data_IF_250062506059
#
_entry.id   IF_250062506059
#
_cell.length_a   1.000
_cell.length_b   1.000
_cell.length_c   1.000
_cell.angle_alpha   90.00
_cell.angle_beta   90.00
_cell.angle_gamma   90.00
#
_symmetry.space_group_name_H-M   'P 1'
#
loop_
_entity.id
_entity.type
_entity.pdbx_description
1 polymer ?
#
# COMPACT_ATOMS: atom_id res chain seq x y z
N UNK A 1 0.19 -12.91 7.85
CA UNK A 1 1.26 -11.84 7.99
C UNK A 1 1.68 -11.40 7.53
N UNK A 2 2.25 -9.66 7.01
CA UNK A 2 2.57 -9.39 5.81
C UNK A 2 4.42 -9.25 6.34
N UNK A 3 5.40 -9.33 6.06
CA UNK A 3 6.83 -9.08 6.40
C UNK A 3 7.11 -8.51 5.60
N UNK A 4 8.02 -7.18 5.74
CA UNK A 4 8.95 -5.91 5.08
C UNK A 4 9.85 -5.90 5.45
N UNK A 5 10.85 -5.99 4.63
CA UNK A 5 12.02 -5.82 4.95
C UNK A 5 12.95 -4.51 4.26
N UNK A 6 13.51 -3.83 4.67
CA UNK A 6 13.75 -2.73 3.95
C UNK A 6 15.20 -2.42 4.00
N UNK A 7 15.63 -1.92 2.73
CA UNK A 7 17.27 -2.31 2.03
C UNK A 7 17.47 -0.77 1.95
N UNK A 8 17.24 -0.06 3.14
CA UNK A 8 18.39 1.55 3.12
C UNK A 8 19.81 1.75 2.61
N UNK A 9 20.21 2.66 1.75
CA UNK A 9 21.55 2.52 1.48
C UNK A 9 22.73 2.68 2.51
N UNK A 10 22.12 3.55 3.36
CA UNK A 10 23.40 4.29 4.22
C UNK A 10 23.01 3.83 5.69
N UNK A 11 21.79 2.59 5.84
CA UNK A 11 21.52 2.57 7.27
C UNK A 11 21.41 0.75 7.06
N UNK A 12 21.54 0.08 8.65
CA UNK A 12 21.21 -1.31 8.27
C UNK A 12 19.95 -1.71 8.05
N UNK A 13 19.51 -3.18 7.14
CA UNK A 13 18.30 -3.91 6.84
C UNK A 13 17.20 -4.04 8.01
N UNK A 14 16.09 -3.16 8.08
CA UNK A 14 15.34 -3.08 8.95
C UNK A 14 14.19 -4.30 8.55
N UNK A 15 13.51 -5.07 9.20
CA UNK A 15 12.68 -6.31 9.16
C UNK A 15 11.26 -5.53 10.40
N UNK A 16 10.38 -5.22 9.60
CA UNK A 16 8.79 -5.07 10.32
C UNK A 16 7.66 -5.84 9.55
N UNK A 17 6.30 -5.80 10.66
CA UNK A 17 5.34 -6.80 9.46
C UNK A 17 4.05 -6.07 9.87
N UNK A 18 2.90 -6.57 9.16
CA UNK A 18 2.14 -5.59 9.19
C UNK A 18 0.98 -7.28 8.96
N UNK A 19 0.23 -6.88 10.09
CA UNK A 19 -1.18 -8.12 10.17
C UNK A 19 -2.12 -8.56 9.11
N UNK A 20 -2.15 -7.52 8.27
CA UNK A 20 -3.03 -7.16 7.36
C UNK A 20 -2.63 -6.47 6.30
N UNK A 21 -3.21 -6.24 5.00
CA UNK A 21 -3.34 -5.74 4.36
C UNK A 21 -3.56 -3.76 4.19
N UNK A 22 -4.83 -3.64 5.54
CA UNK A 22 -5.19 -2.31 6.44
C UNK A 22 -3.93 -2.07 7.19
N UNK A 23 -4.04 -2.68 7.74
CA UNK A 23 -2.18 -2.36 9.08
C UNK A 23 -1.30 -1.90 8.34
N UNK A 24 -0.76 -2.60 6.91
CA UNK A 24 -0.08 -2.42 6.18
C UNK A 24 -0.29 -0.71 5.82
N UNK A 25 -1.23 -0.54 5.31
CA UNK A 25 -1.86 0.51 4.47
C UNK A 25 -1.32 1.61 5.65
N UNK A 26 -2.29 1.73 6.86
CA UNK A 26 -2.36 2.37 7.83
C UNK A 26 -0.69 2.54 8.17
N UNK A 27 0.28 1.66 8.33
CA UNK A 27 1.78 1.72 8.69
C UNK A 27 2.59 2.43 7.62
N UNK A 28 2.47 2.28 6.03
CA UNK A 28 2.59 3.22 5.45
C UNK A 28 2.59 4.40 5.13
N UNK A 29 1.85 4.57 5.37
CA UNK A 29 1.13 6.15 5.77
C UNK A 29 1.61 6.61 6.69
N UNK A 30 1.72 6.19 7.93
CA UNK A 30 2.45 7.07 8.70
C UNK A 30 3.92 6.74 8.66
N UNK A 31 4.75 6.06 8.22
CA UNK A 31 5.97 6.38 7.92
C UNK A 31 6.29 7.17 6.83
N UNK A 32 5.29 7.54 5.86
CA UNK A 32 5.47 8.52 4.92
C UNK A 32 4.61 10.10 5.29
N UNK A 33 4.30 10.10 6.85
CA UNK A 33 3.41 11.61 6.97
C UNK A 33 2.37 11.82 5.77
N UNK A 34 1.91 11.28 5.19
CA UNK A 34 0.60 10.90 4.47
C UNK A 34 -0.61 10.53 4.89
N UNK A 35 -1.78 11.23 3.97
CA UNK A 35 -3.14 10.13 3.87
C UNK A 35 -3.41 9.16 3.84
N UNK A 36 -3.73 7.98 4.32
CA UNK A 36 -4.19 6.59 4.28
C UNK A 36 -4.87 6.20 2.70
N UNK A 37 -5.95 7.20 2.42
CA UNK A 37 -6.35 6.96 1.50
C UNK A 37 -5.48 7.67 0.14
N UNK A 38 -4.32 8.17 0.29
CA UNK A 38 -3.11 8.59 -0.67
C UNK A 38 -2.57 7.39 -1.46
N UNK A 39 -2.27 6.33 -0.13
CA UNK A 39 -1.72 5.27 -0.53
C UNK A 39 -2.42 3.87 -1.30
N UNK A 40 -3.98 3.97 -0.93
CA UNK A 40 -4.84 3.47 -1.32
C UNK A 40 -6.44 3.36 -0.98
N UNK A 41 -6.92 3.84 -1.77
CA UNK A 41 -8.45 4.07 -1.34
C UNK A 41 -9.41 3.46 -2.62
N UNK A 42 -10.50 3.42 -2.14
CA UNK A 42 -11.90 2.83 -3.22
C UNK A 42 -13.12 3.99 -3.23
N UNK A 43 -13.20 4.58 -3.63
CA UNK A 43 -14.43 5.29 -3.91
C UNK A 43 -15.50 5.30 -5.48
N UNK A 44 -16.77 5.85 -5.66
CA UNK A 44 -17.17 6.32 -6.55
C UNK A 44 -17.20 7.64 -6.71
N UNK A 45 -17.78 7.93 -8.27
CA UNK A 45 -17.97 9.61 -8.48
C UNK A 45 -19.04 9.86 -7.86
N UNK A 46 -20.09 9.32 -7.39
CA UNK A 46 -21.33 9.59 -6.77
C UNK A 46 -20.92 10.07 -5.14
N UNK A 47 -20.12 8.90 -4.22
CA UNK A 47 -19.49 9.23 -2.70
C UNK A 47 -18.35 10.75 -2.88
N UNK A 48 -17.52 10.69 -4.06
CA UNK A 48 -16.83 12.05 -3.77
C UNK A 48 -17.61 12.98 -4.38
N UNK A 49 -18.30 13.32 -4.71
CA UNK A 49 -19.73 14.39 -5.10
C UNK A 49 -20.72 14.81 -3.66
N UNK A 50 -21.12 13.41 -2.76
CA UNK A 50 -21.50 13.57 -1.91
C UNK A 50 -20.74 14.00 -1.03
N UNK A 51 -19.13 14.21 -1.12
CA UNK A 51 -17.95 14.55 0.47
C UNK A 51 -18.03 16.08 -0.09
N UNK A 52 -18.59 16.65 -1.17
CA UNK A 52 -18.83 18.26 -1.28
C UNK A 52 -20.02 18.57 -1.62
N UNK A 53 -21.20 17.81 -1.14
CA UNK A 53 -22.98 18.25 -0.85
C UNK A 53 -23.00 18.71 -2.47
N UNK A 54 -23.04 17.77 -3.00
CA UNK A 54 -23.40 17.40 -4.58
C UNK A 54 -24.18 16.37 -4.94
N UNK A 55 -24.90 16.15 -5.69
CA UNK A 55 -25.60 15.33 -6.17
C UNK A 55 -25.27 15.00 -7.84
N UNK A 56 -25.55 13.59 -8.34
CA UNK A 56 -25.16 13.78 -9.95
C UNK A 56 -26.80 13.98 -10.64
N UNK A 57 -26.31 15.40 -11.49
CA UNK A 57 -27.50 15.96 -12.16
C UNK A 57 -27.99 17.37 -11.43
N UNK A 58 -27.65 17.66 -9.99
CA UNK A 58 -27.86 18.58 -9.56
C UNK A 58 -27.66 19.59 -10.59
N UNK A 59 -28.47 20.74 -10.56
CA UNK A 59 -28.20 22.45 -11.35
C UNK A 59 -27.11 22.86 -10.79
N UNK A 60 -25.67 23.17 -11.59
CA UNK A 60 -25.03 23.77 -11.29
C UNK A 60 -23.21 22.88 -11.10
N UNK A 61 -23.79 21.63 -10.80
CA UNK A 61 -22.67 20.63 -10.18
C UNK A 61 -21.54 20.37 -11.27
N UNK A 62 -21.96 20.26 -12.85
CA UNK A 62 -20.68 20.37 -13.61
C UNK A 62 -20.46 21.28 -14.17
N UNK A 63 -20.40 22.65 -13.99
CA UNK A 63 -19.69 23.83 -13.75
C UNK A 63 -19.23 24.21 -12.59
N UNK A 64 -19.07 23.38 -11.45
CA UNK A 64 -18.48 23.70 -9.84
C UNK A 64 -17.96 22.37 -9.88
N UNK A 65 -18.39 21.38 -10.26
CA UNK A 65 -17.35 20.10 -10.09
C UNK A 65 -17.40 19.04 -11.21
N UNK A 66 -16.07 19.86 -12.42
CA UNK A 66 -16.47 19.40 -14.04
C UNK A 66 -15.89 17.65 -13.77
N UNK A 67 -14.64 17.86 -13.34
CA UNK A 67 -14.04 16.90 -13.12
C UNK A 67 -14.91 15.85 -12.35
N UNK A 68 -15.12 15.80 -11.35
CA UNK A 68 -16.40 14.35 -10.87
C UNK A 68 -17.22 14.29 -11.47
N UNK A 69 -17.76 15.09 -12.69
CA UNK A 69 -18.86 14.97 -13.13
C UNK A 69 -18.42 13.92 -14.32
N UNK A 70 -17.24 14.34 -15.32
CA UNK A 70 -16.51 13.50 -16.31
C UNK A 70 -16.05 12.08 -15.65
N UNK A 71 -15.96 12.10 -14.20
CA UNK A 71 -15.35 10.89 -13.71
C UNK A 71 -16.77 9.80 -13.94
N UNK A 72 -18.16 10.85 -13.46
CA UNK A 72 -19.15 9.62 -13.16
C UNK A 72 -19.49 9.25 -14.35
N UNK A 73 -19.59 10.29 -15.77
CA UNK A 73 -19.97 10.31 -16.95
C UNK A 73 -19.79 9.07 -17.45
N UNK A 74 -18.06 9.41 -17.26
CA UNK A 74 -17.48 8.19 -18.30
C UNK A 74 -17.41 6.90 -17.20
N UNK A 75 -17.05 6.65 -16.49
CA UNK A 75 -17.17 5.11 -15.43
C UNK A 75 -18.45 4.56 -14.97
N UNK A 76 -19.56 5.97 -14.84
CA UNK A 76 -20.44 5.36 -14.26
C UNK A 76 -20.31 6.00 -12.82
N UNK A 77 -21.80 6.32 -12.14
CA UNK A 77 -21.42 7.04 -10.90
C UNK A 77 -21.44 6.42 -9.52
N UNK A 78 -21.60 4.87 -9.92
CA UNK A 78 -21.70 3.86 -9.05
C UNK A 78 -20.22 3.05 -9.05
N UNK A 79 -19.55 3.32 -10.08
CA UNK A 79 -18.45 2.71 -10.45
C UNK A 79 -17.35 2.30 -9.52
N UNK A 80 -16.55 0.99 -8.89
CA UNK A 80 -15.82 1.34 -7.98
C UNK A 80 -14.40 2.39 -8.82
N UNK A 81 -13.68 3.20 -8.42
CA UNK A 81 -12.98 3.63 -8.61
C UNK A 81 -11.67 3.71 -7.47
N UNK A 82 -10.61 3.19 -8.10
CA UNK A 82 -9.31 3.03 -7.35
C UNK A 82 -8.75 4.03 -7.51
N UNK A 83 -7.83 4.37 -6.38
CA UNK A 83 -6.63 5.19 -5.94
C UNK A 83 -5.06 4.69 -5.68
N UNK A 84 -4.32 5.08 -6.28
CA UNK A 84 -2.92 4.58 -5.63
C UNK A 84 -1.81 5.74 -6.08
N UNK A 85 -1.66 6.69 -5.34
CA UNK A 85 -0.70 7.63 -6.23
C UNK A 85 0.13 7.60 -6.68
N UNK A 86 1.51 6.93 -5.86
CA UNK A 86 2.51 6.02 -6.18
C UNK A 86 2.64 4.85 -7.21
N UNK A 87 0.98 4.42 -7.72
CA UNK A 87 1.06 3.91 -8.83
C UNK A 87 0.23 4.31 -9.82
N UNK A 88 -0.69 5.34 -10.06
CA UNK A 88 -1.24 5.73 -11.00
C UNK A 88 -1.00 7.35 -10.84
N UNK A 89 -0.10 7.87 -10.26
CA UNK A 89 -0.11 9.31 -10.04
C UNK A 89 -1.34 10.30 -9.36
N UNK A 90 -0.89 10.98 -8.65
CA UNK A 90 -0.53 11.99 -7.65
C UNK A 90 -2.43 12.41 -8.07
N UNK A 91 -3.73 11.59 -6.63
CA UNK A 91 -4.93 11.98 -7.24
C UNK A 91 -5.79 11.10 -8.31
N UNK A 92 -4.96 10.63 -9.23
CA UNK A 92 -5.46 9.18 -9.89
C UNK A 92 -6.28 8.33 -9.73
N UNK A 93 -7.70 8.46 -10.27
CA UNK A 93 -8.35 6.88 -10.01
C UNK A 93 -9.08 6.68 -11.25
N UNK A 94 -8.73 5.05 -11.08
CA UNK A 94 -9.47 4.55 -12.20
C UNK A 94 -10.31 3.21 -11.85
N UNK A 95 -11.14 2.63 -13.32
CA UNK A 95 -11.77 2.18 -12.14
C UNK A 95 -11.46 0.06 -12.54
N UNK A 96 -10.10 0.34 -12.84
CA UNK A 96 -9.58 -1.02 -12.43
C UNK A 96 -8.99 -1.55 -11.59
N UNK A 97 -8.75 -2.67 -10.90
CA UNK A 97 -8.50 -2.85 -9.71
C UNK A 97 -7.06 -2.90 -9.29
N UNK A 98 -6.50 -2.04 -8.57
CA UNK A 98 -5.94 -1.81 -8.25
C UNK A 98 -5.25 -2.77 -6.63
N UNK A 99 -4.41 -3.46 -6.51
CA UNK A 99 -3.90 -4.25 -5.00
C UNK A 99 -3.61 -3.46 -4.52
N UNK A 100 -4.09 -3.74 -3.25
CA UNK A 100 -3.58 -2.94 -2.00
C UNK A 100 -1.87 -3.41 -1.03
N UNK A 101 -1.42 -4.15 -1.46
CA UNK A 101 -0.13 -4.55 -0.77
C UNK A 101 0.87 -3.99 -2.18
N UNK A 102 0.10 -4.07 -3.32
CA UNK A 102 1.34 -3.45 -5.00
C UNK A 102 1.13 -1.59 -4.21
N UNK A 103 -0.12 -1.17 -4.11
CA UNK A 103 -0.06 0.30 -3.94
C UNK A 103 0.73 0.18 -2.95
N UNK A 104 0.56 0.00 -1.68
CA UNK A 104 1.66 -0.03 -0.33
C UNK A 104 2.95 -0.57 -0.77
N UNK A 105 3.43 -1.11 -1.97
CA UNK A 105 4.88 -1.63 -1.93
C UNK A 105 5.48 -0.52 -2.91
N UNK A 106 4.74 0.15 -3.87
CA UNK A 106 5.39 1.54 -4.76
C UNK A 106 5.50 2.54 -4.03
N UNK A 107 4.50 2.76 -2.81
CA UNK A 107 4.67 3.90 -2.11
C UNK A 107 5.86 3.80 -1.09
N UNK A 108 6.26 2.77 -0.57
CA UNK A 108 7.41 2.65 0.70
C UNK A 108 8.42 2.31 -0.47
N UNK A 109 8.40 1.90 -1.65
CA UNK A 109 9.35 2.25 -3.00
C UNK A 109 10.15 3.16 -3.20
N UNK A 110 9.35 4.42 -3.05
CA UNK A 110 9.98 5.83 -3.39
C UNK A 110 11.08 6.27 -2.03
N UNK A 111 11.21 5.08 -0.96
CA UNK A 111 12.09 5.69 -0.47
C UNK A 111 13.57 5.03 -0.56
N UNK A 112 13.11 4.02 -1.01
CA UNK A 112 14.51 2.96 -1.13
C UNK A 112 13.97 1.30 -1.43
N UNK A 113 14.87 0.75 -1.77
CA UNK A 113 15.22 -0.77 -1.66
C UNK A 113 14.19 -1.31 -0.58
N UNK A 114 13.40 -2.57 -1.10
CA UNK A 114 12.13 -3.11 -0.07
C UNK A 114 12.12 -4.70 -0.52
N UNK A 115 11.54 -5.44 0.33
CA UNK A 115 11.13 -6.64 -0.16
C UNK A 115 10.03 -6.74 0.89
N UNK A 116 8.50 -7.47 0.55
CA UNK A 116 7.48 -7.61 1.07
C UNK A 116 6.80 -9.28 0.19
N UNK A 117 6.98 -9.80 1.54
CA UNK A 117 6.30 -10.88 1.62
C UNK A 117 4.86 -11.20 1.97
N UNK A 118 3.99 -11.67 1.38
CA UNK A 118 3.04 -11.31 1.34
C UNK A 118 2.37 -12.20 2.95
N UNK A 119 2.78 -13.40 2.89
CA UNK A 119 2.58 -14.11 4.26
C UNK A 119 3.85 -14.87 4.68
N UNK A 120 3.34 -15.36 6.04
CA UNK A 120 5.21 -16.21 6.89
C UNK A 120 5.82 -17.63 5.76
N UNK A 121 4.44 -18.00 5.13
CA UNK A 121 5.28 -19.31 3.94
C UNK A 121 6.64 -18.69 2.98
N UNK A 122 6.39 -17.66 2.29
CA UNK A 122 6.80 -16.68 1.68
C UNK A 122 8.59 -16.11 2.20
N UNK A 123 8.18 -15.38 3.42
CA UNK A 123 9.02 -15.07 4.45
C UNK A 123 10.15 -15.92 4.56
N UNK A 124 9.43 -17.19 4.92
CA UNK A 124 10.12 -18.64 5.45
C UNK A 124 11.03 -18.72 4.18
N UNK A 125 10.11 -18.88 3.02
CA UNK A 125 10.73 -19.96 1.73
C UNK A 125 11.98 -19.04 1.56
N UNK A 126 11.88 -17.64 1.43
CA UNK A 126 12.90 -16.91 1.26
C UNK A 126 14.08 -16.81 2.55
N UNK A 127 14.04 -16.82 3.81
CA UNK A 127 14.89 -17.15 4.53
C UNK A 127 15.56 -18.09 4.40
N UNK A 128 14.83 -19.62 3.77
CA UNK A 128 15.42 -20.88 3.71
C UNK A 128 16.45 -21.04 2.65
N UNK A 129 15.64 -20.97 0.93
CA UNK A 129 16.00 -20.95 0.39
C UNK A 129 16.91 -19.82 -0.65
N UNK A 130 16.74 -18.85 -0.04
CA UNK A 130 17.45 -17.21 -0.58
C UNK A 130 16.71 -16.68 -1.02
N UNK A 131 16.78 -15.44 -1.37
CA UNK A 131 16.43 -14.64 -2.13
C UNK A 131 17.60 -13.85 -3.00
N UNK A 132 17.47 -13.82 -4.56
CA UNK A 132 18.52 -13.33 -5.37
C UNK A 132 18.50 -11.86 -5.17
N UNK A 133 17.57 -10.84 -4.30
CA UNK A 133 17.96 -9.65 -4.01
C UNK A 133 18.05 -9.73 -2.46
N UNK A 134 17.81 -10.23 -1.54
CA UNK A 134 19.31 -10.51 -0.69
C UNK A 134 20.15 -10.76 -0.26
N UNK A 135 21.19 -11.57 -1.59
CA UNK A 135 22.21 -12.18 -1.78
C UNK A 135 22.71 -11.12 -2.30
N UNK A 136 22.10 -10.12 -2.80
CA UNK A 136 23.05 -8.40 -3.27
C UNK A 136 23.41 -7.67 -2.20
N UNK A 137 22.25 -7.42 -1.23
CA UNK A 137 22.55 -6.63 -0.15
C UNK A 137 23.37 -7.54 1.13
N UNK A 138 23.43 -8.65 0.91
CA UNK A 138 23.99 -9.87 1.63
C UNK A 138 23.74 -10.65 2.91
N UNK A 139 24.14 -11.17 3.46
CA UNK A 139 23.38 -11.77 5.16
C UNK A 139 22.78 -10.96 6.01
N UNK A 140 23.00 -9.53 6.27
CA UNK A 140 22.45 -8.54 6.97
C UNK A 140 20.89 -8.48 6.72
N UNK A 141 20.45 -8.56 5.66
CA UNK A 141 19.20 -8.31 5.36
C UNK A 141 18.10 -9.87 5.24
N UNK A 142 18.69 -11.21 5.92
CA UNK A 142 18.43 -12.70 5.84
C UNK A 142 18.02 -11.99 7.17
N UNK A 143 19.39 -11.70 7.92
CA UNK A 143 19.63 -11.67 9.42
C UNK A 143 18.36 -11.17 10.21
N UNK A 144 18.09 -9.35 9.18
CA UNK A 144 16.84 -8.98 9.76
C UNK A 144 15.71 -9.30 9.96
N UNK A 145 15.69 -10.61 8.77
CA UNK A 145 14.20 -11.01 8.79
C UNK A 145 14.41 -12.14 9.29
N UNK A 146 14.91 -13.03 9.95
CA UNK A 146 15.56 -13.61 10.82
C UNK A 146 15.18 -13.54 12.56
N UNK A 147 15.61 -12.01 12.72
CA UNK A 147 15.37 -11.32 14.25
C UNK A 147 13.76 -10.97 14.34
N UNK A 148 13.38 -11.06 13.19
CA UNK A 148 11.63 -10.29 13.13
C UNK A 148 10.47 -11.68 13.73
N UNK A 149 11.19 -13.07 12.69
CA UNK A 149 10.44 -14.05 12.76
C UNK A 149 10.60 -14.81 14.62
N UNK A 150 11.81 -14.63 14.74
CA UNK A 150 12.44 -15.14 16.56
C UNK A 150 11.41 -14.21 17.08
N UNK A 151 11.41 -12.82 17.02
CA UNK A 151 10.64 -12.04 17.61
C UNK A 151 9.32 -12.55 17.84
N UNK A 152 9.03 -12.75 16.69
CA UNK A 152 7.08 -13.35 16.39
C UNK A 152 6.95 -14.48 16.88
N UNK A 153 7.84 -15.40 17.19
CA UNK A 153 7.69 -17.20 17.59
C UNK A 153 8.00 -16.57 19.31
N UNK A 154 8.85 -15.85 20.09
CA UNK A 154 9.02 -15.65 21.21
C UNK A 154 7.22 -14.99 22.30
N UNK A 155 6.97 -14.00 20.79
CA UNK A 155 5.48 -13.35 21.30
C UNK A 155 4.62 -14.39 21.24
N UNK A 156 4.61 -15.76 20.46
CA UNK A 156 3.79 -16.61 20.68
C UNK A 156 3.71 -17.51 21.43
N UNK A 157 4.85 -17.90 21.93
CA UNK A 157 5.37 -19.00 23.44
C UNK A 157 5.00 -18.19 24.17
N UNK A 158 4.70 -16.96 24.66
CA UNK A 158 4.74 -16.13 25.96
C UNK A 158 2.77 -16.01 26.08
N UNK A 159 2.13 -16.79 25.46
CA UNK A 159 0.64 -17.02 26.20
C UNK A 159 0.25 -18.44 26.62
#
# INVERSE_FOLDING_TARGET
MIHIVELPADLPPRAWFAFDGEDLRRKVATMLDCEPWSIWDVTSAREMLEMVDAEPGQAGARERFPALCALGEANGWDTPLYRADALLGDGMLQAGDVDLIQACAAALGQRGALKLYPDDSAAMAAFERGDVEFDTHGWKARWALRQQLVELEVLADDH
#
